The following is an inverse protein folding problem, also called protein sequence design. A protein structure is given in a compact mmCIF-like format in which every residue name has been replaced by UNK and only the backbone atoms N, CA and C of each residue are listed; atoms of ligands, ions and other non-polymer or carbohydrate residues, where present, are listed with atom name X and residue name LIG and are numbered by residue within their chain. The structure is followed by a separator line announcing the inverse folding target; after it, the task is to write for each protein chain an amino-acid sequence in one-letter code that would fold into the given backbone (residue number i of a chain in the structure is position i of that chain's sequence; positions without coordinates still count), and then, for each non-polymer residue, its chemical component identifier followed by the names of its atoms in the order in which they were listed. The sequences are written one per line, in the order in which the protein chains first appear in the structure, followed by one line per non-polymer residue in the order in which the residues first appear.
data_IF_333868461594
#
_entry.id   IF_333868461594
#
_cell.length_a   1.000
_cell.length_b   1.000
_cell.length_c   1.000
_cell.angle_alpha   90.00
_cell.angle_beta   90.00
_cell.angle_gamma   90.00
#
_symmetry.space_group_name_H-M   'P 1'
#
loop_
_entity.id
_entity.type
_entity.pdbx_description
1 polymer ?
#
# COMPACT_ATOMS: atom_id res chain seq x y z
N UNK A 1 -13.17 -19.57 -8.83
CA UNK A 1 -12.75 -18.58 -8.11
C UNK A 1 -12.70 -17.49 -8.77
N UNK A 2 -13.69 -16.50 -8.62
CA UNK A 2 -13.85 -15.26 -9.06
C UNK A 2 -12.70 -14.42 -8.86
N UNK A 3 -12.36 -13.20 -9.15
CA UNK A 3 -10.82 -12.75 -8.69
C UNK A 3 -11.53 -12.00 -7.53
N UNK A 4 -12.68 -11.65 -6.51
CA UNK A 4 -13.34 -11.15 -5.40
C UNK A 4 -12.92 -12.52 -4.51
N UNK A 5 -13.16 -13.36 -4.80
CA UNK A 5 -12.91 -14.49 -3.66
C UNK A 5 -11.26 -14.94 -3.71
N UNK A 6 -10.51 -14.89 -4.52
CA UNK A 6 -9.42 -15.18 -4.87
C UNK A 6 -8.66 -14.10 -4.14
N UNK A 7 -8.93 -12.64 -4.30
CA UNK A 7 -8.37 -11.62 -3.39
C UNK A 7 -8.87 -11.88 -1.50
N UNK A 8 -10.36 -12.06 -1.76
CA UNK A 8 -11.01 -11.73 -0.24
C UNK A 8 -10.27 -13.01 0.77
N UNK A 9 -9.89 -14.56 0.00
CA UNK A 9 -8.87 -15.47 0.71
C UNK A 9 -7.34 -14.75 1.39
N UNK A 10 -6.48 -13.82 0.32
CA UNK A 10 -5.74 -13.59 0.66
C UNK A 10 -5.61 -12.02 1.23
N UNK A 11 -6.64 -11.55 1.53
CA UNK A 11 -6.52 -10.16 1.75
C UNK A 11 -5.64 -10.09 3.62
N UNK A 12 -5.94 -11.18 4.20
CA UNK A 12 -5.31 -11.01 5.38
C UNK A 12 -3.42 -10.85 5.69
N UNK A 13 -3.65 -11.75 4.51
CA UNK A 13 -1.98 -12.03 4.48
C UNK A 13 -1.63 -10.04 3.70
N UNK A 14 -1.94 -9.97 2.69
CA UNK A 14 -1.93 -8.48 1.93
C UNK A 14 -1.33 -7.02 3.21
N UNK A 15 -2.45 -7.38 4.01
CA UNK A 15 -2.29 -6.44 5.32
C UNK A 15 -1.65 -6.62 5.90
N UNK A 16 -1.41 -8.08 6.30
CA UNK A 16 -0.41 -8.52 6.91
C UNK A 16 1.24 -7.61 6.80
N UNK A 17 1.80 -7.74 5.18
CA UNK A 17 2.53 -7.61 4.59
C UNK A 17 2.62 -5.84 4.80
N UNK A 18 1.87 -4.97 4.43
CA UNK A 18 1.79 -3.87 4.54
C UNK A 18 2.04 -2.80 5.77
N UNK A 19 0.77 -3.96 6.87
CA UNK A 19 1.21 -3.42 8.13
C UNK A 19 2.63 -3.33 8.66
N UNK A 20 3.37 -4.45 8.34
CA UNK A 20 4.71 -4.75 8.53
C UNK A 20 5.99 -3.47 8.56
N UNK A 21 5.58 -3.41 6.86
CA UNK A 21 6.40 -2.33 5.92
C UNK A 21 5.89 -0.98 6.62
N UNK A 22 4.75 -0.85 6.88
CA UNK A 22 3.72 0.93 6.82
C UNK A 22 3.86 0.98 8.72
N UNK A 23 3.58 0.31 9.68
CA UNK A 23 3.25 0.63 11.11
C UNK A 23 2.49 1.19 11.31
N UNK A 24 1.49 1.42 10.10
CA UNK A 24 0.15 1.84 10.07
C UNK A 24 -1.47 1.27 9.68
N UNK A 25 -2.24 1.13 10.21
CA UNK A 25 -3.45 0.70 10.17
C UNK A 25 -4.01 1.10 8.89
N UNK A 26 -4.16 2.19 9.30
CA UNK A 26 -5.16 3.27 7.86
C UNK A 26 -4.23 2.87 6.47
N UNK A 27 -3.08 3.38 6.25
CA UNK A 27 -1.88 3.21 5.08
C UNK A 27 -1.98 1.88 4.76
N UNK A 28 -2.12 0.49 5.99
CA UNK A 28 -1.80 -0.78 5.15
C UNK A 28 -3.17 -1.40 4.71
N UNK A 29 -3.79 -0.83 4.96
CA UNK A 29 -5.55 -0.68 4.46
C UNK A 29 -6.07 0.16 2.79
N UNK A 30 -5.22 1.35 2.71
CA UNK A 30 -4.98 1.96 1.97
C UNK A 30 -4.42 1.45 0.54
N UNK A 31 -2.93 0.54 1.29
CA UNK A 31 -2.22 -0.23 0.20
C UNK A 31 -3.04 -1.58 -0.07
N UNK A 32 -3.85 -2.39 0.56
CA UNK A 32 -4.65 -3.36 0.07
C UNK A 32 -5.68 -2.93 -0.99
N UNK A 33 -6.42 -1.89 -0.65
CA UNK A 33 -7.13 -1.51 -1.11
C UNK A 33 -7.10 -1.07 -2.61
N UNK A 34 -5.65 0.01 -3.21
CA UNK A 34 -4.88 -0.02 -3.63
C UNK A 34 -4.33 -1.34 -4.61
N UNK A 35 -3.56 -2.28 -4.39
CA UNK A 35 -3.79 -3.42 -4.89
C UNK A 35 -5.15 -4.09 -5.24
N UNK A 36 -6.61 -4.02 -4.68
CA UNK A 36 -7.11 -4.63 -5.44
C UNK A 36 -7.78 -4.04 -6.49
N UNK A 37 -7.84 -2.42 -6.39
CA UNK A 37 -8.37 -2.07 -8.05
C UNK A 37 -6.69 -1.76 -8.79
N UNK A 38 -5.61 -2.11 -8.13
CA UNK A 38 -4.90 -2.89 -9.53
C UNK A 38 -5.27 -4.42 -9.98
N UNK A 39 -5.16 -5.02 -9.75
CA UNK A 39 -5.90 -6.24 -9.56
C UNK A 39 -7.10 -6.91 -10.61
N UNK A 40 -8.25 -5.78 -9.78
CA UNK A 40 -9.24 -6.37 -10.70
C UNK A 40 -9.38 -5.11 -12.31
N UNK A 41 -8.58 -4.24 -11.94
CA UNK A 41 -8.29 -3.36 -13.62
C UNK A 41 -7.37 -4.19 -14.49
N UNK A 42 -6.63 -5.64 -13.87
CA UNK A 42 -5.84 -6.13 -14.88
C UNK A 42 -6.63 -7.09 -15.97
N UNK A 43 -6.30 -6.88 -17.09
CA UNK A 43 -6.94 -7.83 -18.61
C UNK A 43 -6.10 -9.22 -18.38
N UNK A 44 -5.09 -9.12 -17.96
CA UNK A 44 -4.18 -10.42 -17.79
C UNK A 44 -4.75 -11.19 -16.55
N UNK A 45 -4.78 -12.26 -16.67
CA UNK A 45 -4.98 -13.09 -14.91
C UNK A 45 -3.63 -13.60 -15.05
N UNK A 46 -2.54 -12.98 -13.39
CA UNK A 46 -1.73 -13.80 -13.79
C UNK A 46 -1.22 -15.17 -12.97
N UNK A 47 -0.18 -15.87 -13.46
CA UNK A 47 -0.06 -17.18 -13.10
C UNK A 47 -0.29 -17.46 -11.66
N UNK A 48 -0.03 -17.20 -10.94
CA UNK A 48 -0.20 -16.93 -9.25
C UNK A 48 -0.77 -15.34 -9.10
N UNK A 49 -2.10 -15.35 -8.63
CA UNK A 49 -2.45 -14.37 -8.14
C UNK A 49 -1.53 -14.02 -6.55
N UNK A 50 -1.39 -15.02 -5.83
CA UNK A 50 -0.69 -14.88 -4.29
C UNK A 50 0.63 -14.44 -4.65
N UNK A 51 1.41 -14.72 -5.74
CA UNK A 51 2.65 -14.32 -6.20
C UNK A 51 2.72 -12.74 -6.60
N UNK A 52 1.15 -12.31 -8.00
CA UNK A 52 1.24 -10.89 -8.14
C UNK A 52 0.62 -9.84 -7.01
N UNK A 53 -0.12 -10.69 -6.11
CA UNK A 53 -0.63 -9.57 -5.34
C UNK A 53 0.17 -9.17 -4.44
N UNK A 54 1.28 -10.05 -3.38
CA UNK A 54 1.96 -10.04 -2.13
C UNK A 54 2.98 -8.58 -2.85
N UNK A 55 3.62 -9.36 -4.38
CA UNK A 55 4.49 -8.40 -4.72
C UNK A 55 3.86 -7.02 -5.12
N UNK A 56 2.79 -6.66 -5.59
CA UNK A 56 2.11 -5.56 -5.67
C UNK A 56 2.16 -4.51 -4.63
N UNK A 57 1.50 -5.09 -3.04
CA UNK A 57 0.95 -5.04 -1.96
C UNK A 57 2.51 -4.39 -1.61
N UNK A 58 3.49 -5.03 -1.38
CA UNK A 58 4.83 -4.55 -1.06
C UNK A 58 5.55 -3.22 -1.52
N UNK A 59 5.36 -3.38 -2.85
CA UNK A 59 5.65 -2.28 -4.12
C UNK A 59 5.06 -1.00 -3.43
N UNK A 60 3.56 -1.16 -3.20
CA UNK A 60 2.84 -0.12 -3.10
C UNK A 60 3.10 0.29 -1.81
N UNK A 61 3.35 -0.77 -0.62
CA UNK A 61 3.46 -0.20 0.67
C UNK A 61 5.16 0.56 0.59
N UNK A 62 6.43 0.20 -0.03
CA UNK A 62 7.38 0.77 -0.47
C UNK A 62 7.40 2.85 -0.54
N UNK A 63 6.47 2.54 -1.58
CA UNK A 63 6.47 3.83 -2.15
C UNK A 63 5.47 4.56 -1.49
N UNK A 64 4.46 4.12 -0.61
CA UNK A 64 3.87 4.89 0.51
C UNK A 64 5.00 5.17 1.12
N UNK A 65 5.72 4.31 2.32
CA UNK A 65 7.07 4.84 3.01
C UNK A 65 7.77 5.74 2.49
N UNK A 66 8.55 5.22 0.94
CA UNK A 66 9.06 6.51 0.64
C UNK A 66 8.90 8.06 0.41
N UNK A 67 7.61 8.16 0.10
CA UNK A 67 6.82 9.25 -0.16
C UNK A 67 6.48 10.07 1.54
N UNK A 68 6.20 9.21 2.68
CA UNK A 68 6.00 9.74 3.84
C UNK A 68 7.25 10.32 3.98
N UNK A 69 8.67 9.70 4.06
CA UNK A 69 9.84 10.24 4.46
C UNK A 69 10.29 11.49 3.31
N UNK A 70 9.82 11.14 2.42
CA UNK A 70 10.32 12.95 1.73
C UNK A 70 9.16 13.96 2.50
N UNK A 71 8.08 13.50 2.78
CA UNK A 71 7.04 14.70 3.36
C UNK A 71 7.83 15.35 4.91
N UNK A 72 7.99 14.31 5.07
CA UNK A 72 9.12 15.01 6.61
C UNK A 72 10.22 15.47 6.55
N UNK A 73 11.24 15.50 5.34
CA UNK A 73 12.31 15.65 5.23
C UNK A 73 12.26 17.19 4.16
N UNK A 74 11.04 17.45 3.41
CA UNK A 74 10.96 18.54 2.99
C UNK A 74 9.93 19.92 3.94
N UNK A 75 9.85 18.83 5.40
CA UNK A 75 9.17 19.88 6.66
C UNK A 75 9.99 20.16 7.28
N UNK A 76 11.71 19.87 6.86
CA UNK A 76 12.43 20.88 7.96
C UNK A 76 12.85 22.38 7.22
N UNK A 77 11.70 23.27 7.34
CA UNK A 77 11.69 24.71 7.23
C UNK A 77 11.18 25.10 8.13
N UNK A 78 11.28 26.66 8.49
CA UNK A 78 11.25 27.25 9.83
C UNK A 78 9.69 27.18 10.18
N UNK A 79 8.54 26.72 11.27
CA UNK A 79 7.92 27.18 11.30
C UNK A 79 8.00 28.26 12.22
N UNK A 80 6.72 29.17 11.68
CA UNK A 80 6.25 30.67 12.19
C UNK A 80 6.92 31.64 12.07
N UNK A 81 6.96 33.01 11.08
CA UNK A 81 7.35 33.74 11.63
C UNK A 81 6.69 34.43 12.83
N UNK A 82 6.87 35.14 13.76
CA UNK A 82 6.21 35.60 15.15
C UNK A 82 5.55 36.91 14.50
N UNK A 83 4.21 37.11 14.38
CA UNK A 83 3.55 38.38 14.17
C UNK A 83 3.76 38.90 15.82
N UNK A 84 4.54 39.62 16.17
CA UNK A 84 4.14 40.80 17.11
C UNK A 84 4.70 42.36 16.12
#
# INVERSE_FOLDING_TARGET
MSKVEEFEELRPLLFSIAYRILGSVGEAEDAVQETWLRFDTSATRPVSAKGFLSATVTRIAIDVLRSARVRREKYVGPCCPSRS
#
